data_IF_402328403263
#
_entry.id   IF_402328403263
#
_cell.length_a   1.000
_cell.length_b   1.000
_cell.length_c   1.000
_cell.angle_alpha   90.00
_cell.angle_beta   90.00
_cell.angle_gamma   90.00
#
_symmetry.space_group_name_H-M   'P 1'
#
loop_
_entity.id
_entity.type
_entity.pdbx_description
1 polymer ?
#
# COMPACT_ATOMS: atom_id res chain seq x y z
N UNK A 1 -4.21 -9.16 -19.69
CA UNK A 1 -4.62 -9.92 -18.96
C UNK A 1 -3.54 -9.12 -17.78
N UNK A 2 -4.34 -8.96 -16.33
CA UNK A 2 -3.38 -8.61 -15.46
C UNK A 2 -2.78 -9.86 -15.42
N UNK A 3 -1.54 -9.15 -14.51
CA UNK A 3 0.01 -10.48 -14.24
C UNK A 3 -0.54 -10.97 -12.58
N UNK A 4 -0.41 -9.52 -11.70
CA UNK A 4 -1.03 -9.69 -10.03
C UNK A 4 -1.26 -8.73 -9.60
N UNK A 5 -1.37 -8.95 -8.09
CA UNK A 5 -1.92 -8.06 -7.29
C UNK A 5 -1.04 -8.66 -5.83
N UNK A 6 -0.19 -8.09 -5.25
CA UNK A 6 0.00 -8.43 -4.12
C UNK A 6 -0.37 -7.25 -3.15
N UNK A 7 -1.52 -7.96 -2.16
CA UNK A 7 -1.92 -7.07 -0.88
C UNK A 7 -1.69 -7.82 0.69
N UNK A 8 -1.84 -6.66 1.89
CA UNK A 8 -1.29 -7.69 3.07
C UNK A 8 -0.47 -6.12 4.01
N UNK A 9 -0.36 -7.07 4.88
CA UNK A 9 0.30 -6.27 6.41
C UNK A 9 2.07 -6.27 5.89
N UNK A 10 2.98 -5.59 5.43
CA UNK A 10 4.13 -6.01 4.91
C UNK A 10 5.20 -5.46 6.70
N UNK A 11 4.59 -4.72 7.02
CA UNK A 11 5.35 -4.48 8.48
C UNK A 11 6.18 -3.28 8.66
N UNK A 12 6.38 -3.02 7.20
CA UNK A 12 7.33 -1.53 6.58
C UNK A 12 6.60 -0.35 6.27
N UNK A 13 6.93 0.63 6.32
CA UNK A 13 6.40 1.95 5.64
C UNK A 13 7.35 2.66 4.64
N UNK A 14 6.29 2.28 3.37
CA UNK A 14 6.91 3.07 2.47
C UNK A 14 7.34 4.28 2.51
N UNK A 15 7.13 5.25 3.27
CA UNK A 15 6.56 6.61 3.41
C UNK A 15 7.70 6.85 4.92
N UNK A 16 8.04 6.55 5.30
CA UNK A 16 9.31 6.71 6.28
C UNK A 16 10.47 6.16 6.18
N UNK A 17 11.69 7.01 6.76
CA UNK A 17 13.20 6.59 6.29
C UNK A 17 13.34 6.06 7.52
N UNK A 18 12.69 5.54 8.74
CA UNK A 18 13.07 4.70 9.06
C UNK A 18 13.20 2.91 8.74
N UNK A 19 12.31 2.99 7.59
CA UNK A 19 12.20 1.63 6.82
C UNK A 19 13.17 1.85 5.56
N UNK A 20 14.07 2.64 5.63
CA UNK A 20 15.29 2.36 4.46
C UNK A 20 16.23 1.34 4.20
N UNK A 21 16.36 0.57 4.94
CA UNK A 21 17.10 -0.57 5.15
C UNK A 21 16.42 -1.69 5.01
N UNK A 22 14.98 -1.53 5.01
CA UNK A 22 14.10 -3.01 4.58
C UNK A 22 13.87 -3.15 2.86
N UNK A 23 14.75 -4.27 2.35
CA UNK A 23 14.49 -4.92 1.08
C UNK A 23 13.23 -4.98 0.45
N UNK A 24 12.49 -5.24 1.05
CA UNK A 24 10.89 -6.42 1.12
C UNK A 24 10.66 -5.59 -0.29
N UNK A 25 10.50 -4.01 -0.15
CA UNK A 25 9.28 -3.44 -1.09
C UNK A 25 10.68 -2.97 -2.46
N UNK A 26 11.80 -3.13 -2.54
CA UNK A 26 12.44 -2.84 -3.51
C UNK A 26 12.96 -4.57 -4.39
N UNK A 27 12.73 -5.71 -3.55
CA UNK A 27 12.65 -6.85 -4.08
C UNK A 27 11.35 -7.12 -5.23
N UNK A 28 9.91 -6.47 -4.64
CA UNK A 28 9.16 -6.64 -4.99
C UNK A 28 8.93 -5.65 -6.81
N UNK A 29 9.41 -4.60 -6.30
CA UNK A 29 9.66 -3.77 -7.22
C UNK A 29 10.45 -4.37 -8.46
N UNK A 30 11.60 -4.83 -8.36
CA UNK A 30 12.74 -5.64 -9.23
C UNK A 30 12.18 -7.02 -9.86
N UNK A 31 11.31 -7.42 -9.03
CA UNK A 31 10.61 -7.97 -10.02
C UNK A 31 9.32 -7.59 -10.69
N UNK A 32 9.35 -6.21 -11.00
CA UNK A 32 8.63 -5.78 -11.89
C UNK A 32 6.78 -5.41 -11.58
N UNK A 33 6.54 -5.48 -10.06
CA UNK A 33 5.89 -4.81 -9.47
C UNK A 33 6.04 -2.94 -9.54
N UNK A 34 4.87 -2.35 -9.09
CA UNK A 34 4.72 -1.03 -8.85
C UNK A 34 4.02 -0.61 -7.46
N UNK A 35 4.35 0.41 -6.49
CA UNK A 35 3.75 0.17 -5.30
C UNK A 35 2.56 1.02 -5.60
N UNK A 36 1.05 0.96 -5.42
CA UNK A 36 0.11 1.18 -5.93
C UNK A 36 -0.37 3.21 -5.04
N UNK A 37 0.56 3.13 -3.93
CA UNK A 37 0.38 4.20 -2.98
C UNK A 37 1.49 5.44 -3.51
N UNK A 38 2.35 5.12 -4.53
CA UNK A 38 2.92 5.96 -5.09
C UNK A 38 1.64 7.62 -5.69
N UNK A 39 2.61 8.52 -5.10
CA UNK A 39 1.98 9.98 -5.60
C UNK A 39 0.84 10.26 -4.41
N UNK A 40 0.31 9.61 -3.80
CA UNK A 40 -0.80 9.66 -2.88
C UNK A 40 -0.35 10.23 -1.53
N UNK A 41 -1.26 11.07 -1.03
CA UNK A 41 -0.63 11.98 0.61
C UNK A 41 -0.80 10.80 1.01
N UNK A 42 0.38 10.90 2.08
CA UNK A 42 0.31 9.65 3.43
C UNK A 42 -0.71 9.58 4.31
N UNK A 43 -1.39 10.66 4.22
CA UNK A 43 -2.59 10.30 5.41
C UNK A 43 -4.06 9.45 4.87
N UNK A 44 -3.76 9.67 3.51
CA UNK A 44 -4.74 8.59 2.97
C UNK A 44 -4.39 7.45 3.02
N UNK A 45 -2.65 7.12 3.08
CA UNK A 45 -2.22 5.82 3.26
C UNK A 45 -2.08 5.06 4.53
N UNK A 46 -2.33 5.64 5.65
CA UNK A 46 -2.55 5.24 6.31
C UNK A 46 -3.06 4.03 7.12
N UNK A 47 -2.52 2.91 7.27
CA UNK A 47 -3.37 1.88 7.87
C UNK A 47 -3.48 1.38 8.62
N UNK A 48 -2.28 1.81 9.71
CA UNK A 48 -1.86 1.51 11.18
C UNK A 48 -2.32 2.51 11.97
N UNK A 49 -2.85 2.90 12.93
CA UNK A 49 -3.31 3.66 13.83
C UNK A 49 -2.25 3.51 15.18
N UNK A 50 -1.78 4.60 15.28
CA UNK A 50 -1.20 4.72 16.70
C UNK A 50 -1.28 4.28 18.16
N UNK A 51 -0.63 3.54 18.49
CA UNK A 51 -1.20 3.22 19.88
C UNK A 51 -0.81 3.98 21.20
N UNK A 52 -0.19 5.10 20.79
CA UNK A 52 0.69 5.68 21.85
C UNK A 52 2.47 5.13 22.08
N UNK A 53 2.81 3.96 21.07
CA UNK A 53 3.56 3.35 21.66
C UNK A 53 4.47 3.57 20.25
N UNK A 54 4.14 3.17 19.23
CA UNK A 54 4.21 3.32 17.70
C UNK A 54 3.41 4.33 16.72
N UNK A 55 3.97 5.03 16.34
CA UNK A 55 3.50 5.86 15.53
C UNK A 55 2.80 5.44 14.40
N UNK A 56 1.82 6.45 13.56
CA UNK A 56 0.57 6.01 12.65
C UNK A 56 1.65 5.50 11.41
N UNK A 57 1.72 4.22 10.71
CA UNK A 57 1.99 3.41 9.66
C UNK A 57 1.58 3.20 8.74
N UNK A 58 2.34 2.94 7.22
CA UNK A 58 1.52 2.56 6.13
C UNK A 58 1.99 1.17 6.38
N UNK A 59 1.93 0.27 6.98
CA UNK A 59 2.18 -1.34 6.65
C UNK A 59 1.69 -2.10 5.99
N UNK A 60 0.60 -1.60 5.65
CA UNK A 60 -0.60 -2.06 4.39
C UNK A 60 -0.59 -1.36 3.24
N UNK A 61 0.04 -2.52 2.51
CA UNK A 61 -0.39 -1.49 1.08
C UNK A 61 -0.45 -2.66 -0.19
N UNK A 62 -0.71 -2.16 -1.27
CA UNK A 62 -1.03 -2.82 -2.47
C UNK A 62 0.57 -3.18 -3.75
N UNK A 63 0.72 -3.79 -4.41
CA UNK A 63 1.94 -3.81 -5.37
C UNK A 63 1.00 -4.28 -6.24
N UNK A 64 1.64 -3.77 -7.61
CA UNK A 64 0.63 -4.43 -9.04
C UNK A 64 1.69 -4.13 -9.75
N UNK A 65 1.07 -5.52 -10.86
CA UNK A 65 1.75 -6.07 -12.07
C UNK A 65 0.64 -6.04 -13.35
N UNK A 66 0.62 -4.24 -13.31
CA UNK A 66 -0.23 -4.47 -15.06
C UNK A 66 0.50 -4.73 -16.19
N UNK A 67 -0.30 -5.14 -17.64
CA UNK A 67 -0.03 -4.91 -18.92
C UNK A 67 0.18 -3.03 -19.30
N UNK A 68 0.95 -2.94 -20.07
CA UNK A 68 1.44 -1.49 -20.49
C UNK A 68 0.11 -0.78 -21.12
N UNK A 69 -0.46 0.49 -20.64
CA UNK A 69 -1.59 0.75 -20.95
C UNK A 69 -3.17 0.63 -20.13
N UNK A 70 -2.86 -0.28 -19.33
CA UNK A 70 -3.44 -0.27 -17.45
C UNK A 70 -3.20 0.50 -16.83
N UNK A 71 -4.17 1.55 -16.23
CA UNK A 71 -4.35 2.51 -15.26
C UNK A 71 -4.70 1.83 -13.96
N UNK A 72 -4.13 2.09 -13.06
CA UNK A 72 -4.04 1.51 -11.81
C UNK A 72 -4.44 2.45 -11.03
N UNK A 73 -5.79 2.83 -10.10
CA UNK A 73 -6.49 3.82 -9.47
C UNK A 73 -5.60 3.83 -8.05
N UNK A 74 -5.26 4.82 -7.59
CA UNK A 74 -3.94 5.06 -6.29
C UNK A 74 -4.90 4.23 -5.43
N UNK A 75 -4.13 3.47 -4.20
CA UNK A 75 -4.71 3.16 -3.30
C UNK A 75 -4.76 4.20 -1.62
N UNK A 76 -6.37 4.01 -1.18
CA UNK A 76 -6.26 4.77 -0.11
C UNK A 76 -7.06 3.50 0.36
N UNK A 77 -7.05 4.82 2.17
CA UNK A 77 -7.49 3.48 3.37
C UNK A 77 -8.83 3.88 3.63
N UNK A 78 -9.35 3.12 4.09
CA UNK A 78 -11.14 3.43 4.33
C UNK A 78 -11.08 3.72 5.90
N UNK A 79 -11.56 3.99 6.86
CA UNK A 79 -11.49 4.18 8.10
C UNK A 79 -12.65 3.24 8.60
N UNK A 80 -12.18 2.34 9.54
CA UNK A 80 -12.43 1.32 10.26
C UNK A 80 -12.61 1.53 11.72
N UNK A 81 -13.46 1.50 12.66
CA UNK A 81 -13.85 1.43 13.98
C UNK A 81 -12.46 0.92 14.69
N UNK A 82 -11.38 1.43 15.40
CA UNK A 82 -10.69 1.11 15.93
C UNK A 82 -11.09 -0.17 16.78
N UNK A 83 -12.07 -0.36 18.03
CA UNK A 83 -12.97 -1.21 18.43
C UNK A 83 -12.98 -2.53 17.56
N UNK A 84 -12.76 -2.66 16.06
CA UNK A 84 -12.57 -3.70 15.48
C UNK A 84 -11.56 -4.48 14.86
N UNK A 85 -10.50 -2.98 14.65
CA UNK A 85 -8.90 -3.29 14.35
C UNK A 85 -8.22 -2.14 14.64
N UNK A 86 -6.99 -2.22 14.92
CA UNK A 86 -6.13 -1.15 14.47
C UNK A 86 -5.81 -1.18 13.05
N UNK A 87 -5.85 -1.64 12.06
CA UNK A 87 -5.80 -1.67 10.95
C UNK A 87 -6.85 -1.16 10.50
N UNK A 88 -6.70 -0.21 9.21
CA UNK A 88 -7.86 0.24 8.41
C UNK A 88 -7.63 -0.87 6.86
N UNK A 89 -8.57 -0.89 5.87
CA UNK A 89 -8.83 -1.28 5.12
C UNK A 89 -8.16 -0.43 3.72
N UNK A 90 -7.47 -1.08 2.89
CA UNK A 90 -6.72 -0.71 2.00
C UNK A 90 -7.74 -1.02 0.90
N UNK A 91 -8.19 -0.03 0.00
CA UNK A 91 -8.74 -0.19 -1.43
C UNK A 91 -8.03 -0.27 -2.53
N UNK A 92 -8.07 -0.51 -3.59
CA UNK A 92 -7.29 -0.35 -4.93
C UNK A 92 -9.02 -0.82 -5.76
N UNK A 93 -8.96 0.43 -6.72
CA UNK A 93 -9.75 -0.01 -7.79
C UNK A 93 -8.81 -0.30 -9.20
N UNK A 94 -9.12 -1.15 -9.84
CA UNK A 94 -8.55 -1.39 -11.45
C UNK A 94 -9.30 -1.37 -12.26
N UNK A 95 -8.97 0.11 -13.04
CA UNK A 95 -9.57 0.27 -14.24
C UNK A 95 -9.19 -0.31 -15.75
N UNK A 96 -9.93 -0.41 -16.57
CA UNK A 96 -9.37 -0.89 -17.90
C UNK A 96 -9.82 0.21 -18.62
N UNK A 97 -8.61 0.89 -19.65
CA UNK A 97 -8.82 1.75 -20.68
C UNK A 97 -8.94 1.22 -21.43
N UNK A 98 -10.56 0.80 -21.77
CA UNK A 98 -10.78 0.36 -23.40
C UNK A 98 -11.33 2.06 -23.82
#
# INVERSE_FOLDING_TARGET
TFYAVIGGDFNSDPTSEKWAEDDTLSMIQDAGFRWAGQGVDRKELISWLTDGRYPDAVFDHMMVMAPEGYEVSQSSTHKTDRSVSDHRAVILRLVDLW
#
